data_IF_418093943292
#
_entry.id   IF_418093943292
#
_cell.length_a   1.000
_cell.length_b   1.000
_cell.length_c   1.000
_cell.angle_alpha   90.00
_cell.angle_beta   90.00
_cell.angle_gamma   90.00
#
_symmetry.space_group_name_H-M   'P 1'
#
loop_
_entity.id
_entity.type
_entity.pdbx_description
1 polymer ?
#
# COMPACT_ATOMS: atom_id res chain seq x y z
N UNK A 1 -6.88 19.23 9.44
CA UNK A 1 -6.60 18.50 8.15
C UNK A 1 -7.22 17.94 7.16
N UNK A 2 -6.97 18.76 5.82
CA UNK A 2 -7.87 18.03 4.96
C UNK A 2 -7.40 16.56 4.69
N UNK A 3 -8.43 15.90 4.37
CA UNK A 3 -8.93 14.54 4.24
C UNK A 3 -7.94 14.26 2.14
N UNK A 4 -6.61 13.89 2.36
CA UNK A 4 -6.02 13.57 0.84
C UNK A 4 -5.99 12.59 0.78
N UNK A 5 -7.03 12.09 -0.54
CA UNK A 5 -7.47 10.87 -0.90
C UNK A 5 -6.70 10.77 -2.21
N UNK A 6 -5.58 9.23 -2.19
CA UNK A 6 -4.89 9.29 -3.44
C UNK A 6 -5.55 8.33 -4.28
N UNK A 7 -5.23 8.32 -5.72
CA UNK A 7 -5.70 6.73 -6.14
C UNK A 7 -4.45 5.69 -5.81
N UNK A 8 -5.27 4.67 -6.44
CA UNK A 8 -4.18 3.38 -6.03
C UNK A 8 -2.74 3.55 -7.01
N UNK A 9 -2.84 4.00 -8.17
CA UNK A 9 -1.61 4.80 -8.87
C UNK A 9 -0.78 5.55 -7.63
N UNK A 10 -1.02 6.16 -7.26
CA UNK A 10 -0.12 7.41 -5.98
C UNK A 10 -0.23 6.76 -5.53
N UNK A 11 -0.85 5.81 -4.79
CA UNK A 11 -0.41 5.06 -3.06
C UNK A 11 0.46 4.41 -3.26
N UNK A 12 0.82 3.87 -4.53
CA UNK A 12 1.72 2.33 -4.97
C UNK A 12 3.17 3.24 -4.96
N UNK A 13 3.10 4.45 -5.38
CA UNK A 13 3.99 5.52 -5.56
C UNK A 13 4.77 5.59 -4.82
N UNK A 14 3.40 5.86 -3.44
CA UNK A 14 4.66 6.83 -2.30
C UNK A 14 4.64 5.58 -1.31
N UNK A 15 4.29 4.44 -1.45
CA UNK A 15 4.76 3.12 -0.23
C UNK A 15 5.93 2.58 -0.86
N UNK A 16 6.41 2.79 -2.50
CA UNK A 16 7.41 2.18 -3.35
C UNK A 16 7.05 0.98 -3.73
N UNK A 17 5.57 -0.09 -3.88
CA UNK A 17 5.17 -1.17 -4.29
C UNK A 17 3.99 -0.67 -5.88
N UNK A 18 3.92 -2.33 -6.02
CA UNK A 18 3.25 -2.20 -7.42
C UNK A 18 1.83 -1.71 -7.17
N UNK A 19 0.57 -1.35 -7.76
CA UNK A 19 -0.57 -1.21 -8.08
C UNK A 19 -0.99 -2.60 -7.39
N UNK A 20 -0.83 -3.57 -8.20
CA UNK A 20 -1.22 -4.91 -7.72
C UNK A 20 -0.94 -5.24 -6.21
N UNK A 21 0.10 -4.88 -5.72
CA UNK A 21 0.54 -5.53 -4.15
C UNK A 21 -0.20 -4.37 -3.39
N UNK A 22 -0.99 -3.32 -3.59
CA UNK A 22 -2.19 -2.57 -3.14
C UNK A 22 -3.27 -3.60 -3.13
N UNK A 23 -3.99 -3.83 -4.28
CA UNK A 23 -5.02 -4.62 -4.44
C UNK A 23 -4.78 -5.85 -3.68
N UNK A 24 -4.08 -6.52 -3.70
CA UNK A 24 -3.56 -8.22 -3.01
C UNK A 24 -3.90 -7.55 -1.65
N UNK A 25 -3.37 -6.82 -0.78
CA UNK A 25 -3.69 -6.58 0.57
C UNK A 25 -5.22 -5.70 0.79
N UNK A 26 -5.80 -4.90 -0.30
CA UNK A 26 -7.03 -4.69 -0.31
C UNK A 26 -7.37 -5.60 -0.04
N UNK A 27 -7.72 -6.68 -0.95
CA UNK A 27 -8.53 -8.35 -1.14
C UNK A 27 -7.87 -9.27 0.40
N UNK A 28 -6.79 -9.21 1.03
CA UNK A 28 -6.32 -9.29 2.56
C UNK A 28 -6.79 -8.84 3.78
N UNK A 29 -7.66 -7.81 3.35
CA UNK A 29 -7.49 -6.67 4.89
C UNK A 29 -6.95 -5.99 5.11
N UNK A 30 -5.65 -6.48 4.34
CA UNK A 30 -4.34 -5.83 5.20
C UNK A 30 -4.45 -4.52 4.85
N UNK A 31 -4.52 -3.14 3.90
CA UNK A 31 -4.77 -1.89 3.66
C UNK A 31 -6.05 -1.83 2.75
N UNK A 32 -7.25 -1.88 3.74
CA UNK A 32 -8.35 -1.61 3.31
C UNK A 32 -8.78 -0.31 2.28
N UNK A 33 -8.97 -0.26 0.74
CA UNK A 33 -9.16 0.80 0.36
C UNK A 33 -10.91 0.97 0.64
N UNK A 34 -10.75 2.69 0.38
CA UNK A 34 -11.83 3.25 0.32
C UNK A 34 -12.77 3.17 -1.03
N UNK A 35 -13.90 2.81 -1.14
CA UNK A 35 -14.77 3.05 -2.60
C UNK A 35 -15.20 4.46 -3.02
N UNK A 36 -14.51 5.14 -3.83
CA UNK A 36 -15.13 6.50 -4.10
C UNK A 36 -16.98 5.74 -4.67
N UNK A 37 -17.53 6.98 -4.39
CA UNK A 37 -19.10 6.82 -4.44
C UNK A 37 -19.65 6.59 -5.67
N UNK A 38 -18.96 7.19 -6.79
CA UNK A 38 -19.14 7.57 -7.89
C UNK A 38 -19.12 6.30 -9.10
N UNK A 39 -17.89 5.75 -8.41
CA UNK A 39 -17.09 4.65 -9.87
C UNK A 39 -16.57 3.70 -9.12
N UNK A 40 -16.99 3.57 -7.30
CA UNK A 40 -16.47 1.98 -7.08
C UNK A 40 -14.71 2.06 -6.91
N UNK A 41 -14.15 3.34 -7.48
CA UNK A 41 -12.38 2.76 -7.37
C UNK A 41 -12.03 3.04 -6.10
N UNK A 42 -10.95 2.71 -6.13
CA UNK A 42 -10.22 2.05 -4.55
C UNK A 42 -9.06 3.82 -4.66
N UNK A 43 -9.31 4.07 -3.93
CA UNK A 43 -9.03 5.84 -3.06
C UNK A 43 -8.39 5.22 -1.52
N UNK A 44 -7.14 5.87 -1.25
CA UNK A 44 -6.48 5.74 0.08
C UNK A 44 -6.61 6.75 0.91
N UNK A 45 -6.71 6.86 1.94
CA UNK A 45 -6.30 8.24 2.62
C UNK A 45 -4.96 8.27 3.08
N UNK A 46 -4.19 9.62 2.74
CA UNK A 46 -3.07 9.64 3.25
C UNK A 46 -2.02 9.58 4.33
N UNK A 47 -3.24 9.66 5.29
CA UNK A 47 -2.84 9.35 6.53
C UNK A 47 -2.87 7.57 7.05
N UNK A 48 -3.92 7.42 6.39
CA UNK A 48 -3.84 5.33 6.54
C UNK A 48 -2.48 5.05 5.82
N UNK A 49 -1.70 5.60 4.94
CA UNK A 49 -0.76 5.06 3.91
C UNK A 49 0.60 5.46 5.18
N UNK A 50 0.81 6.64 5.26
CA UNK A 50 1.55 6.91 6.18
C UNK A 50 1.84 5.61 7.70
N UNK A 51 0.63 5.63 8.29
CA UNK A 51 0.66 5.02 9.54
C UNK A 51 1.17 3.60 8.91
N UNK A 52 0.49 2.67 7.86
CA UNK A 52 0.52 1.39 7.57
C UNK A 52 2.04 1.88 7.21
N UNK A 53 2.79 2.62 6.14
CA UNK A 53 4.32 2.40 6.29
C UNK A 53 5.01 2.28 7.56
N UNK A 54 4.76 2.92 8.16
CA UNK A 54 5.37 3.08 9.98
C UNK A 54 5.42 1.52 10.16
N UNK A 55 3.89 0.78 10.12
CA UNK A 55 4.01 -0.71 11.17
C UNK A 55 4.67 -1.43 10.12
N UNK A 56 5.13 -1.56 8.86
CA UNK A 56 5.71 -2.13 7.97
C UNK A 56 7.17 -2.06 8.34
N UNK A 57 7.63 -1.02 8.60
CA UNK A 57 9.38 -0.57 8.65
C UNK A 57 9.15 -1.18 9.91
N UNK A 58 8.60 -0.93 11.26
CA UNK A 58 8.39 -1.33 12.54
C UNK A 58 8.55 -2.92 12.66
N UNK A 59 7.97 -4.05 11.72
CA UNK A 59 7.73 -5.43 11.27
C UNK A 59 8.49 -5.57 10.55
N UNK A 60 9.53 -4.61 9.80
CA UNK A 60 10.22 -5.27 8.56
C UNK A 60 11.40 -6.61 9.53
N UNK A 61 11.31 -8.10 9.07
CA UNK A 61 12.33 -8.87 8.86
C UNK A 61 13.93 -8.94 8.25
N UNK A 62 14.59 -8.83 9.17
CA UNK A 62 15.79 -8.58 9.32
C UNK A 62 16.32 -9.58 7.73
N UNK A 63 17.03 -8.61 6.75
CA UNK A 63 17.07 -8.91 5.18
C UNK A 63 16.64 -10.19 4.95
N UNK A 64 15.62 -10.81 4.21
CA UNK A 64 16.34 -11.70 3.75
C UNK A 64 17.17 -11.84 2.49
N UNK A 65 18.59 -12.80 2.86
CA UNK A 65 19.25 -12.98 2.49
C UNK A 65 18.63 -14.13 1.14
N UNK A 66 18.33 -13.24 -0.01
CA UNK A 66 18.22 -14.44 -1.21
C UNK A 66 19.49 -14.42 -1.77
N UNK A 67 19.95 -15.35 -1.93
CA UNK A 67 20.77 -15.85 -2.69
C UNK A 67 19.97 -15.21 -4.25
N UNK A 68 19.93 -14.95 -5.20
CA UNK A 68 19.94 -14.74 -6.51
C UNK A 68 20.67 -15.60 -7.20
N UNK A 69 20.04 -17.08 -7.86
CA UNK A 69 21.31 -18.21 -8.25
C UNK A 69 20.95 -17.18 -10.30
N UNK A 70 21.89 -16.79 -10.43
CA UNK A 70 21.96 -16.45 -11.92
C UNK A 70 22.13 -17.92 -12.88
N UNK A 71 21.12 -18.59 -13.43
CA UNK A 71 21.79 -19.41 -14.18
C UNK A 71 22.75 -18.67 -15.29
#
# INVERSE_FOLDING_TARGET
MSKKYLTIKEAAGLIGVTPLTLRNWDKKGKLAAIRHPINNYRVYDLSDLENFLGEIEARKPRKLKVKLIEE
#
